data_IF_557052629952
#
_entry.id   IF_557052629952
#
_cell.length_a   1.000
_cell.length_b   1.000
_cell.length_c   1.000
_cell.angle_alpha   90.00
_cell.angle_beta   90.00
_cell.angle_gamma   90.00
#
_symmetry.space_group_name_H-M   'P 1'
#
loop_
_entity.id
_entity.type
_entity.pdbx_description
1 polymer ?
#
# COMPACT_ATOMS: atom_id res chain seq x y z
N UNK A 1 17.63 -1.34 -15.39
CA UNK A 1 16.93 -1.81 -16.01
C UNK A 1 15.49 -0.86 -16.00
N UNK A 2 15.09 -0.25 -15.16
CA UNK A 2 13.82 0.29 -15.43
C UNK A 2 13.96 2.23 -15.54
N UNK A 3 15.18 2.43 -15.18
CA UNK A 3 15.51 3.58 -15.11
C UNK A 3 14.75 4.65 -15.86
N UNK A 4 14.62 4.23 -17.35
CA UNK A 4 14.17 4.73 -18.63
C UNK A 4 12.66 4.61 -18.89
N UNK A 5 11.93 3.54 -18.39
CA UNK A 5 10.74 3.40 -18.49
C UNK A 5 9.77 4.03 -17.86
N UNK A 6 8.58 4.44 -18.71
CA UNK A 6 7.87 5.47 -17.80
C UNK A 6 6.96 4.27 -16.81
N UNK A 7 6.33 4.58 -15.72
CA UNK A 7 5.73 4.28 -14.67
C UNK A 7 4.62 4.83 -13.99
N UNK A 8 3.69 4.00 -13.50
CA UNK A 8 2.58 4.73 -12.84
C UNK A 8 3.34 4.48 -11.41
N UNK A 9 2.33 5.31 -10.14
CA UNK A 9 3.20 5.64 -8.74
C UNK A 9 2.24 5.92 -8.19
N UNK A 10 2.40 5.67 -6.81
CA UNK A 10 1.67 5.08 -5.53
C UNK A 10 2.51 5.75 -4.45
N UNK A 11 2.15 6.31 -3.13
CA UNK A 11 2.84 6.46 -1.90
C UNK A 11 1.56 5.87 -1.29
N UNK A 12 2.01 4.70 -0.16
CA UNK A 12 1.08 4.13 0.49
C UNK A 12 1.76 4.10 1.99
N UNK A 13 0.60 4.10 2.71
CA UNK A 13 1.07 4.26 4.41
C UNK A 13 0.18 3.64 5.32
N UNK A 14 0.81 3.09 6.06
CA UNK A 14 0.13 2.08 7.71
C UNK A 14 0.79 2.83 8.46
N UNK A 15 0.39 2.71 9.27
CA UNK A 15 0.71 3.32 11.06
C UNK A 15 2.36 3.96 10.75
N UNK A 16 3.59 3.40 10.71
CA UNK A 16 4.35 3.70 10.70
C UNK A 16 4.98 3.55 9.36
N UNK A 17 4.36 2.85 8.65
CA UNK A 17 5.37 2.56 7.37
C UNK A 17 4.98 3.05 6.26
N UNK A 18 5.70 3.64 5.28
CA UNK A 18 5.52 4.15 4.34
C UNK A 18 6.23 3.44 2.97
N UNK A 19 5.31 3.40 2.21
CA UNK A 19 5.84 2.78 0.90
C UNK A 19 5.78 3.15 -0.28
N UNK A 20 6.72 3.26 -1.59
CA UNK A 20 6.74 4.19 -2.58
C UNK A 20 6.10 2.92 -3.53
N UNK A 21 5.68 2.94 -4.26
CA UNK A 21 5.65 1.69 -5.45
C UNK A 21 5.91 2.37 -6.68
N UNK A 22 6.40 1.82 -7.13
CA UNK A 22 6.12 2.01 -9.08
C UNK A 22 6.09 0.95 -9.83
N UNK A 23 5.17 1.08 -10.73
CA UNK A 23 4.25 -0.03 -11.67
C UNK A 23 4.83 0.48 -13.21
N UNK A 24 5.63 -0.95 -13.83
CA UNK A 24 5.99 -0.93 -14.95
C UNK A 24 5.08 -2.18 -15.87
N UNK A 25 4.94 -2.08 -16.94
CA UNK A 25 5.07 -3.13 -17.80
C UNK A 25 5.42 -4.38 -17.85
N UNK A 26 5.41 -5.49 -17.60
CA UNK A 26 6.45 -6.29 -17.64
C UNK A 26 5.31 -7.77 -17.20
N UNK A 27 6.06 -8.63 -16.14
CA UNK A 27 5.93 -9.58 -16.51
C UNK A 27 5.47 -10.77 -15.01
N UNK A 28 5.32 -9.36 -13.73
CA UNK A 28 4.46 -9.79 -12.30
C UNK A 28 5.50 -9.75 -11.53
N UNK A 29 6.40 -9.33 -11.75
CA UNK A 29 8.03 -9.68 -10.97
C UNK A 29 7.58 -8.24 -9.41
N UNK A 30 7.73 -9.18 -8.47
CA UNK A 30 7.72 -7.90 -7.22
C UNK A 30 9.04 -7.95 -6.65
N UNK A 31 9.34 -6.67 -6.53
CA UNK A 31 10.90 -6.08 -6.35
C UNK A 31 10.43 -5.22 -4.43
N UNK A 32 10.79 -5.56 -3.33
CA UNK A 32 10.47 -4.95 -2.28
C UNK A 32 11.91 -4.82 -1.88
N UNK A 33 12.60 -3.21 -1.74
CA UNK A 33 13.68 -3.09 -1.19
C UNK A 33 14.87 -3.58 -1.78
N UNK A 34 14.65 -4.41 -3.41
CA UNK A 34 15.93 -4.82 -3.81
C UNK A 34 15.76 -6.17 -3.75
N UNK A 35 14.94 -6.51 -3.18
CA UNK A 35 14.86 -8.15 -2.75
C UNK A 35 13.36 -8.75 -3.33
N UNK A 36 13.01 -9.82 -3.83
CA UNK A 36 11.90 -10.64 -4.63
C UNK A 36 10.94 -10.50 -3.25
N UNK A 37 9.86 -10.16 -3.60
CA UNK A 37 8.70 -10.28 -2.84
C UNK A 37 8.83 -11.87 -1.59
N UNK A 38 9.20 -13.04 -2.07
CA UNK A 38 9.22 -14.04 -1.45
C UNK A 38 10.38 -14.02 -0.41
N UNK A 39 11.42 -13.57 -0.65
CA UNK A 39 12.64 -13.31 0.14
C UNK A 39 12.40 -12.17 1.04
N UNK A 40 11.37 -11.15 0.75
CA UNK A 40 11.33 -9.60 1.82
C UNK A 40 10.48 -10.44 3.11
N UNK A 41 8.90 -10.85 2.85
CA UNK A 41 7.77 -11.52 3.27
C UNK A 41 8.02 -13.07 3.48
N UNK A 42 7.87 -13.56 4.45
CA UNK A 42 8.07 -15.23 4.61
C UNK A 42 6.69 -15.59 5.44
N UNK A 43 5.73 -14.49 5.43
CA UNK A 43 4.62 -14.96 5.09
C UNK A 43 3.73 -15.34 4.20
N UNK A 44 2.73 -15.95 4.16
CA UNK A 44 2.09 -15.73 2.54
C UNK A 44 1.08 -15.32 2.70
N UNK A 45 0.72 -15.25 4.37
CA UNK A 45 -0.78 -14.09 4.19
C UNK A 45 -0.03 -12.28 3.72
N UNK A 46 0.84 -12.32 3.96
CA UNK A 46 1.39 -10.91 3.91
C UNK A 46 1.60 -10.44 2.30
N UNK A 47 2.11 -11.53 1.56
CA UNK A 47 2.29 -11.46 -0.11
C UNK A 47 1.16 -11.22 -0.79
N UNK A 48 -0.09 -11.94 0.11
CA UNK A 48 -1.12 -11.98 -0.74
C UNK A 48 -1.95 -10.72 -0.28
N UNK A 49 -1.61 -9.97 0.86
CA UNK A 49 -1.47 -8.23 0.85
C UNK A 49 -1.50 -7.65 0.07
N UNK A 50 -0.04 -7.85 -0.52
CA UNK A 50 0.78 -7.39 -1.60
C UNK A 50 0.33 -7.35 -3.05
N UNK A 51 0.22 -8.19 -3.46
CA UNK A 51 -0.62 -9.01 -4.47
C UNK A 51 -2.43 -8.48 -4.52
N UNK A 52 -2.74 -8.40 -3.50
CA UNK A 52 -4.44 -8.15 -3.96
C UNK A 52 -4.99 -7.20 -4.76
N UNK A 53 -4.42 -5.96 -4.57
CA UNK A 53 -4.66 -4.82 -5.08
C UNK A 53 -4.63 -5.63 -6.99
N UNK A 54 -3.43 -6.47 -7.48
CA UNK A 54 -3.46 -6.79 -9.05
C UNK A 54 -4.28 -7.66 -9.18
N UNK A 55 -4.40 -8.81 -8.49
CA UNK A 55 -5.51 -10.06 -8.27
C UNK A 55 -6.98 -9.03 -8.67
N UNK A 56 -7.54 -8.56 -7.93
CA UNK A 56 -8.85 -8.16 -8.00
C UNK A 56 -8.96 -7.34 -8.93
N UNK A 57 -7.75 -6.72 -9.99
CA UNK A 57 -8.37 -5.84 -10.93
C UNK A 57 -7.68 -6.91 -12.53
N UNK A 58 -7.45 -8.47 -12.10
CA UNK A 58 -6.83 -9.16 -13.14
C UNK A 58 -6.06 -9.05 -13.87
N UNK A 59 -4.64 -8.50 -13.08
CA UNK A 59 -3.41 -7.57 -13.76
C UNK A 59 -2.14 -7.83 -13.58
N UNK A 60 -2.50 -9.20 -12.69
CA UNK A 60 -1.29 -10.45 -12.13
C UNK A 60 -0.40 -10.84 -13.66
N UNK A 61 0.84 -10.94 -13.64
CA UNK A 61 1.55 -11.03 -14.74
C UNK A 61 1.79 -9.96 -15.92
N UNK A 62 1.25 -8.84 -15.67
CA UNK A 62 0.87 -7.60 -16.87
C UNK A 62 1.97 -6.51 -16.38
N UNK A 63 2.37 -6.50 -15.42
CA UNK A 63 3.02 -5.39 -14.33
C UNK A 63 4.07 -6.10 -13.16
N UNK A 64 5.16 -5.37 -13.69
CA UNK A 64 6.30 -4.96 -12.41
C UNK A 64 6.31 -4.10 -11.23
N UNK A 65 6.22 -4.58 -10.45
CA UNK A 65 6.04 -3.40 -8.88
C UNK A 65 7.82 -3.72 -8.13
N UNK A 66 7.76 -2.38 -8.20
CA UNK A 66 9.19 -1.98 -7.90
C UNK A 66 8.87 -0.93 -6.55
N UNK A 67 9.17 -1.93 -5.16
CA UNK A 67 8.81 -0.60 -3.48
C UNK A 67 9.87 -0.46 -3.13
N UNK A 68 10.10 0.78 -2.69
CA UNK A 68 10.81 1.22 -1.41
C UNK A 68 9.75 1.15 -0.33
N UNK A 69 10.16 0.72 0.78
CA UNK A 69 9.29 0.47 1.85
C UNK A 69 10.27 0.79 3.25
N UNK A 70 9.73 1.72 4.05
CA UNK A 70 10.44 2.03 5.05
C UNK A 70 9.43 1.81 6.46
N UNK A 71 10.01 1.92 8.00
CA UNK A 71 9.27 1.92 9.12
C UNK A 71 8.32 0.87 9.10
N UNK A 72 7.78 0.92 10.57
CA UNK A 72 7.17 -0.15 11.04
C UNK A 72 7.59 -1.69 10.87
N UNK A 73 6.40 -2.51 11.68
CA UNK A 73 6.90 -4.17 11.05
C UNK A 73 6.37 -4.18 9.69
N UNK A 74 6.39 -5.86 9.42
CA UNK A 74 6.12 -6.57 8.45
C UNK A 74 4.81 -6.17 7.79
N UNK A 75 3.88 -6.54 8.54
CA UNK A 75 2.23 -6.21 8.59
C UNK A 75 1.89 -5.18 8.03
N UNK A 76 2.91 -3.79 8.92
CA UNK A 76 2.53 -2.51 8.54
C UNK A 76 3.05 -1.94 7.25
N UNK A 77 4.22 -2.92 6.64
CA UNK A 77 4.83 -2.59 5.23
C UNK A 77 3.79 -2.97 3.97
N UNK A 78 3.20 -4.64 4.71
CA UNK A 78 2.60 -5.26 3.66
C UNK A 78 0.92 -4.38 3.69
N UNK A 79 0.32 -3.28 4.19
CA UNK A 79 -0.60 -2.87 4.16
C UNK A 79 -0.66 -1.43 3.06
N UNK A 80 0.68 -1.35 3.79
CA UNK A 80 1.81 0.51 3.34
C UNK A 80 1.78 0.44 1.69
N UNK A 81 2.14 -1.22 1.17
CA UNK A 81 1.95 -1.53 0.31
C UNK A 81 1.29 -1.49 -1.01
N UNK A 82 0.34 -2.45 -0.21
CA UNK A 82 -0.93 -2.63 -1.26
C UNK A 82 -1.94 -1.24 -1.06
N UNK A 83 -1.78 0.02 -0.10
CA UNK A 83 -2.19 0.86 -0.29
C UNK A 83 -1.44 1.72 -1.23
N UNK A 84 -0.83 1.70 -1.99
CA UNK A 84 0.23 2.51 -2.47
C UNK A 84 0.03 1.81 -3.85
N UNK A 85 0.23 0.56 -4.25
CA UNK A 85 -0.24 -0.07 -5.46
C UNK A 85 -1.18 0.13 -5.88
N UNK A 86 -2.51 0.24 -4.93
CA UNK A 86 -3.87 0.39 -5.44
C UNK A 86 -3.67 1.79 -5.71
N UNK A 87 -2.59 2.74 -5.61
CA UNK A 87 -2.94 4.15 -5.28
C UNK A 87 -2.24 4.58 -6.97
N UNK A 88 -1.36 3.77 -7.21
CA UNK A 88 -0.25 4.01 -8.39
C UNK A 88 -1.67 3.03 -9.60
N UNK A 89 -2.16 2.21 -9.28
CA UNK A 89 -3.03 1.70 -10.38
C UNK A 89 -3.81 2.26 -10.72
N UNK A 90 -4.51 3.39 -9.93
CA UNK A 90 -5.42 4.83 -10.82
C UNK A 90 -4.89 5.08 -11.59
N UNK A 91 -3.87 5.47 -11.62
CA UNK A 91 -2.86 5.94 -12.98
C UNK A 91 -3.14 5.13 -14.11
N UNK A 92 -3.52 4.12 -13.65
CA UNK A 92 -3.60 2.83 -14.83
C UNK A 92 -4.73 3.03 -15.98
N UNK A 93 -5.89 3.35 -15.13
CA UNK A 93 -7.23 3.65 -15.90
C UNK A 93 -7.95 4.17 -14.76
N UNK A 94 -8.88 4.82 -14.81
CA UNK A 94 -9.75 5.61 -13.96
C UNK A 94 -10.89 4.64 -13.36
N UNK A 95 -10.97 3.21 -14.10
CA UNK A 95 -12.19 2.04 -14.18
C UNK A 95 -11.58 1.61 -12.75
N UNK A 96 -10.69 1.61 -12.28
CA UNK A 96 -9.73 1.15 -11.13
C UNK A 96 -10.58 1.31 -10.18
N UNK A 97 -10.63 2.68 -10.11
CA UNK A 97 -11.13 3.57 -8.57
C UNK A 97 -12.19 2.78 -7.79
N UNK A 98 -13.19 3.07 -8.71
CA UNK A 98 -14.34 1.96 -8.42
C UNK A 98 -14.29 0.69 -7.33
N UNK A 99 -13.25 -0.43 -8.15
CA UNK A 99 -13.32 -1.57 -7.78
C UNK A 99 -12.27 -1.53 -6.77
N UNK A 100 -11.28 -0.15 -6.62
CA UNK A 100 -10.42 -0.34 -5.72
C UNK A 100 -11.32 0.10 -4.12
N UNK A 101 -11.74 1.22 -4.81
CA UNK A 101 -12.71 1.74 -3.53
C UNK A 101 -13.20 1.00 -2.87
N UNK A 102 -14.09 -0.44 -3.63
CA UNK A 102 -14.97 -0.75 -2.85
C UNK A 102 -14.09 -1.90 -1.96
N UNK A 103 -13.48 -2.17 -2.25
CA UNK A 103 -12.70 -3.46 -1.41
C UNK A 103 -11.90 -2.49 -0.52
N UNK A 104 -11.72 -1.11 -0.10
CA UNK A 104 -11.62 -0.53 1.28
C UNK A 104 -9.69 -0.22 0.47
N UNK A 105 -9.58 -0.24 0.06
CA UNK A 105 -7.69 -0.63 -1.08
C UNK A 105 -7.23 1.07 -0.64
N UNK A 106 -8.44 2.28 -0.99
CA UNK A 106 -7.85 3.11 -1.16
C UNK A 106 -7.36 4.32 0.10
N UNK A 107 -8.33 3.85 1.05
CA UNK A 107 -8.97 4.40 2.54
C UNK A 107 -7.42 3.71 3.15
N UNK A 108 -6.72 5.21 3.84
CA UNK A 108 -5.85 5.14 4.98
C UNK A 108 -6.66 4.73 6.17
N UNK A 109 -6.16 3.71 7.01
CA UNK A 109 -6.36 3.49 8.62
C UNK A 109 -6.83 4.83 9.13
N UNK A 110 -7.59 5.60 9.80
CA UNK A 110 -7.94 6.57 10.63
C UNK A 110 -7.36 6.60 11.57
N UNK A 111 -7.12 5.32 12.14
CA UNK A 111 -6.76 5.76 14.06
C UNK A 111 -5.32 6.11 13.92
N UNK A 112 -4.61 5.79 13.14
CA UNK A 112 -2.75 6.76 13.34
C UNK A 112 -3.63 8.68 13.68
N UNK A 113 -4.50 9.16 12.85
CA UNK A 113 -4.98 10.38 13.17
C UNK A 113 -5.20 10.88 14.03
N UNK A 114 -6.32 9.87 15.13
CA UNK A 114 -7.25 10.07 15.86
C UNK A 114 -6.15 10.10 17.10
N UNK A 115 -5.32 9.50 17.54
CA UNK A 115 -4.44 8.86 18.63
C UNK A 115 -3.70 10.38 18.93
N UNK A 116 -3.28 11.09 17.35
CA UNK A 116 -2.40 12.19 17.17
C UNK A 116 -3.32 13.20 17.99
N UNK A 117 -4.51 13.38 17.95
CA UNK A 117 -4.72 14.45 18.06
C UNK A 117 -5.50 14.54 19.87
N UNK A 118 -5.34 13.75 19.95
CA UNK A 118 -5.81 13.82 21.55
C UNK A 118 -4.73 13.64 22.38
N UNK A 119 -4.98 14.53 22.00
CA UNK A 119 -4.28 14.48 23.35
C UNK A 119 -4.41 16.04 24.49
N UNK A 120 -6.16 15.61 22.90
CA UNK A 120 -6.77 15.88 23.18
C UNK A 120 -7.63 16.20 22.78
N UNK A 121 -7.78 16.04 22.62
CA UNK A 121 -8.77 15.53 22.60
C UNK A 121 -8.91 15.59 21.88
N UNK A 122 -8.90 15.81 21.31
CA UNK A 122 -8.81 14.44 21.58
C UNK A 122 -8.67 14.20 21.24
N UNK A 123 -9.27 14.37 20.93
CA UNK A 123 -9.22 14.03 20.54
C UNK A 123 -10.44 13.83 20.89
N UNK A 124 -10.87 14.01 20.54
CA UNK A 124 -11.42 13.86 21.08
C UNK A 124 -11.72 14.36 21.41
N UNK A 125 -11.92 15.11 21.45
CA UNK A 125 -12.55 15.15 22.35
C UNK A 125 -12.16 14.59 23.61
N UNK A 126 -12.23 15.01 22.99
CA UNK A 126 -12.01 14.26 24.35
C UNK A 126 -11.49 13.79 24.05
N UNK A 127 -11.85 14.34 24.51
CA UNK A 127 -12.12 13.16 25.16
C UNK A 127 -12.34 12.81 25.19
N UNK A 128 -12.53 12.64 24.72
CA UNK A 128 -11.96 11.54 24.59
C UNK A 128 -12.40 11.49 24.81
N UNK A 129 -11.80 11.17 24.77
CA UNK A 129 -11.11 10.83 24.44
C UNK A 129 -11.35 9.57 24.93
N UNK A 130 -11.62 10.11 25.08
CA UNK A 130 -11.40 9.02 25.49
C UNK A 130 -11.20 8.76 25.50
N UNK A 131 -11.14 7.93 24.96
CA UNK A 131 -11.17 6.99 24.81
C UNK A 131 -10.92 7.40 24.74
N UNK A 132 -10.70 7.46 24.41
CA UNK A 132 -10.59 6.61 24.58
C UNK A 132 -9.97 6.45 24.50
#
# INVERSE_FOLDING_TARGET
>A
MYETKPYFYGTGRRKDSVARVRVYTGTGKITINDRDIDSYFGLETLKLIVRSPLVLLGLEGKYDVVVRVSGGGVSGQAGAIRHGLSRALLQQSDENRTVLKKAGFLTRDPRMKERKKYGLKAARRAPQFSKR
#
